data_IF_953498506479
#
_entry.id   IF_953498506479
#
_cell.length_a   1.000
_cell.length_b   1.000
_cell.length_c   1.000
_cell.angle_alpha   90.00
_cell.angle_beta   90.00
_cell.angle_gamma   90.00
#
_symmetry.space_group_name_H-M   'P 1'
#
loop_
_entity.id
_entity.type
_entity.pdbx_description
1 polymer ?
#
# COMPACT_ATOMS: atom_id res chain seq x y z
N UNK A 1 8.62 -7.97 -0.58
CA UNK A 1 8.20 -8.40 0.33
C UNK A 1 9.58 -9.31 0.89
N UNK A 2 10.32 -9.89 -0.07
CA UNK A 2 11.42 -10.37 0.45
C UNK A 2 12.38 -10.44 1.60
N UNK A 3 12.35 -8.91 1.44
CA UNK A 3 13.68 -8.20 2.44
C UNK A 3 12.81 -7.89 3.84
N UNK A 4 11.77 -7.66 3.73
CA UNK A 4 10.73 -7.74 4.80
C UNK A 4 10.57 -9.34 6.15
N UNK A 5 10.72 -10.38 4.74
CA UNK A 5 10.51 -11.64 5.47
C UNK A 5 11.83 -11.92 5.91
N UNK A 6 12.58 -11.90 5.66
CA UNK A 6 13.91 -12.34 6.16
C UNK A 6 14.12 -11.17 7.43
N UNK A 7 13.95 -9.90 7.59
CA UNK A 7 14.61 -9.37 8.52
C UNK A 7 13.33 -9.60 9.59
N UNK A 8 12.70 -10.22 9.66
CA UNK A 8 11.04 -10.49 10.27
C UNK A 8 10.54 -9.39 10.72
N UNK A 9 9.98 -8.19 9.79
CA UNK A 9 9.12 -7.28 9.81
C UNK A 9 10.19 -6.16 10.84
N UNK A 10 11.47 -6.08 10.82
CA UNK A 10 12.12 -4.97 12.03
C UNK A 10 12.71 -3.71 11.12
N UNK A 11 12.90 -3.19 11.31
CA UNK A 11 14.03 -1.85 10.96
C UNK A 11 15.64 -2.34 11.30
N UNK A 12 16.07 -1.30 10.68
CA UNK A 12 17.68 -1.64 10.99
C UNK A 12 17.84 -0.89 12.54
N UNK A 13 17.19 -0.41 13.35
CA UNK A 13 17.15 -0.56 14.47
C UNK A 13 16.35 -1.20 15.61
N UNK A 14 15.85 -2.11 14.90
CA UNK A 14 15.07 -3.11 15.64
C UNK A 14 13.83 -2.91 16.49
N UNK A 15 13.52 -1.89 15.50
CA UNK A 15 12.13 -1.74 16.32
C UNK A 15 11.11 -2.39 14.73
N UNK A 16 9.78 -2.80 15.09
CA UNK A 16 8.73 -3.23 14.17
C UNK A 16 8.65 -2.19 12.76
N UNK A 17 8.66 -2.25 11.78
CA UNK A 17 8.20 -2.00 10.57
C UNK A 17 6.50 -0.88 10.85
N UNK A 18 7.15 0.09 10.52
CA UNK A 18 5.42 0.93 10.66
C UNK A 18 4.39 -0.11 9.71
N UNK A 19 3.08 0.12 10.22
CA UNK A 19 2.06 -0.78 9.20
C UNK A 19 2.08 -2.11 8.99
N UNK A 20 2.96 -2.51 9.79
CA UNK A 20 3.19 -4.09 9.56
C UNK A 20 2.11 -4.58 9.68
N UNK A 21 1.10 -4.61 9.92
CA UNK A 21 -0.47 -5.55 10.11
C UNK A 21 -1.23 -5.56 8.26
N UNK A 22 -0.91 -4.09 8.14
CA UNK A 22 -0.89 -3.58 6.21
C UNK A 22 -0.07 -4.31 5.32
N UNK A 23 0.77 -3.96 5.58
CA UNK A 23 2.26 -4.79 4.73
C UNK A 23 1.93 -7.20 4.81
N UNK A 24 1.60 -7.21 5.74
CA UNK A 24 1.47 -8.79 6.34
C UNK A 24 -0.14 -9.02 5.21
N UNK A 25 -1.00 -8.28 5.90
CA UNK A 25 -2.39 -8.56 4.78
C UNK A 25 -2.00 -8.35 2.98
N UNK A 26 -1.33 -7.50 2.88
CA UNK A 26 -0.85 -7.25 1.21
C UNK A 26 0.12 -8.31 0.60
N UNK A 27 0.96 -8.47 1.83
CA UNK A 27 1.51 -10.08 1.80
C UNK A 27 0.88 -11.66 1.04
N UNK A 28 -0.01 -11.54 2.17
CA UNK A 28 -1.08 -12.47 2.06
C UNK A 28 -2.26 -12.48 0.69
N UNK A 29 -2.24 -11.20 0.41
CA UNK A 29 -3.47 -11.55 -0.45
C UNK A 29 -2.64 -11.51 -1.78
N UNK A 30 -1.42 -10.96 -1.92
CA UNK A 30 -0.18 -10.68 -3.19
C UNK A 30 0.52 -12.64 -3.42
N UNK A 31 0.92 -12.96 -2.78
CA UNK A 31 1.22 -13.89 -2.25
C UNK A 31 0.78 -14.84 -3.58
N UNK A 32 1.63 -15.93 -4.40
CA UNK A 32 1.47 -16.46 -5.35
C UNK A 32 1.20 -15.94 -6.43
N UNK A 33 1.17 -14.77 -6.44
CA UNK A 33 0.66 -13.69 -8.13
C UNK A 33 1.24 -13.58 -8.54
N UNK A 34 1.45 -13.14 -9.45
CA UNK A 34 2.40 -12.05 -11.07
C UNK A 34 1.90 -10.84 -11.02
N UNK A 35 2.42 -9.31 -10.05
CA UNK A 35 1.81 -8.22 -10.04
C UNK A 35 2.88 -7.30 -10.65
N UNK A 36 2.46 -6.47 -11.20
CA UNK A 36 3.59 -5.15 -11.97
C UNK A 36 2.85 -4.53 -10.78
N UNK A 37 3.82 -3.81 -10.22
CA UNK A 37 3.43 -2.46 -9.60
C UNK A 37 4.10 -1.37 -10.37
N UNK A 38 3.24 0.08 -11.34
CA UNK A 38 3.64 0.76 -11.97
C UNK A 38 3.61 1.99 -10.54
N UNK A 39 4.77 2.60 -10.41
CA UNK A 39 4.52 4.34 -9.93
C UNK A 39 4.06 5.51 -11.25
N UNK A 40 3.35 5.88 -10.73
CA UNK A 40 2.72 6.60 -11.70
C UNK A 40 2.84 8.21 -11.40
N UNK A 41 2.96 8.93 -12.43
CA UNK A 41 2.96 10.54 -11.60
C UNK A 41 1.62 10.69 -11.07
N UNK A 42 1.27 11.89 -9.77
CA UNK A 42 0.39 12.45 -9.49
C UNK A 42 0.11 13.62 -10.60
N UNK A 43 -1.32 13.44 -10.38
CA UNK A 43 -2.43 14.35 -11.45
C UNK A 43 -1.92 14.90 -13.04
N UNK A 44 -1.23 13.45 -13.23
CA UNK A 44 -0.66 13.39 -14.85
C UNK A 44 -1.76 13.59 -15.99
N UNK A 45 -2.94 13.00 -15.43
CA UNK A 45 -3.98 12.63 -16.31
C UNK A 45 -4.20 11.66 -16.76
N UNK A 46 -3.72 10.28 -15.79
CA UNK A 46 -4.62 9.15 -15.38
C UNK A 46 -5.61 8.51 -14.86
N UNK A 47 -6.69 8.85 -16.09
CA UNK A 47 -7.98 8.77 -15.48
C UNK A 47 -8.60 7.60 -14.41
N UNK A 48 -7.65 6.68 -14.29
CA UNK A 48 -8.10 5.48 -13.17
C UNK A 48 -7.64 6.39 -11.67
N UNK A 49 -6.35 6.16 -11.55
CA UNK A 49 -5.84 7.32 -10.64
C UNK A 49 -6.70 8.77 -10.07
N UNK A 50 -7.31 9.18 -11.32
CA UNK A 50 -8.22 10.28 -10.12
C UNK A 50 -9.37 10.04 -10.17
N UNK A 51 -9.41 8.38 -10.76
CA UNK A 51 -10.98 7.70 -9.90
C UNK A 51 -10.79 7.64 -8.96
N UNK A 52 -9.59 6.70 -8.38
CA UNK A 52 -8.98 6.26 -7.28
C UNK A 52 -8.84 7.12 -5.97
N UNK A 53 -8.11 8.44 -6.43
CA UNK A 53 -8.21 9.85 -5.46
C UNK A 53 -9.77 10.20 -5.05
N UNK A 54 -10.70 10.36 -6.27
CA UNK A 54 -12.28 11.01 -5.85
C UNK A 54 -12.95 10.08 -4.82
N UNK A 55 -12.61 8.67 -4.95
CA UNK A 55 -13.10 7.71 -4.31
C UNK A 55 -12.46 7.64 -2.75
N UNK A 56 -11.29 7.76 -2.43
CA UNK A 56 -10.33 7.77 -1.42
C UNK A 56 -10.51 9.19 -0.74
N UNK A 57 -11.02 10.53 -1.38
CA UNK A 57 -11.64 11.77 -0.71
C UNK A 57 -12.91 11.63 -0.13
N UNK A 58 -14.03 11.06 -1.55
CA UNK A 58 -15.44 11.16 -1.03
C UNK A 58 -15.55 9.82 0.46
N UNK A 59 -15.10 8.73 0.65
CA UNK A 59 -14.94 7.93 1.72
C UNK A 59 -14.37 8.80 2.90
N UNK A 60 -13.33 9.44 2.98
CA UNK A 60 -12.67 10.20 3.77
C UNK A 60 -13.90 11.12 4.06
N UNK A 61 -14.35 11.96 3.54
CA UNK A 61 -15.53 12.72 3.57
C UNK A 61 -16.07 12.29 4.62
N UNK A 62 -17.14 11.10 3.88
CA UNK A 62 -18.08 10.42 4.65
C UNK A 62 -17.92 9.86 6.18
N UNK A 63 -16.28 9.51 6.27
CA UNK A 63 -15.88 8.91 7.24
C UNK A 63 -16.03 10.04 8.78
N UNK A 64 -15.80 11.62 8.46
CA UNK A 64 -15.71 12.40 9.23
C UNK A 64 -17.18 13.13 9.68
N UNK A 65 -18.62 12.48 9.41
CA UNK A 65 -19.63 12.73 9.66
C UNK A 65 -20.39 11.76 10.47
#
# INVERSE_FOLDING_TARGET
MFYWHINNWMTANAEPAKNIDQWKQLDKLTSGKYIEVAWIKGHSGNFENTMCDLYARDAAEKFEY
#
